data_IF_964306121613
#
_entry.id   IF_964306121613
#
_cell.length_a   1.000
_cell.length_b   1.000
_cell.length_c   1.000
_cell.angle_alpha   90.00
_cell.angle_beta   90.00
_cell.angle_gamma   90.00
#
_symmetry.space_group_name_H-M   'P 1'
#
loop_
_entity.id
_entity.type
_entity.pdbx_description
1 polymer ?
#
# COMPACT_ATOMS: atom_id res chain seq x y z
N UNK A 1 -5.78 26.00 -12.69
CA UNK A 1 -5.64 25.17 -13.78
C UNK A 1 -4.69 23.74 -14.49
N UNK A 2 -5.34 22.41 -14.40
CA UNK A 2 -4.00 21.89 -14.54
C UNK A 2 -3.33 21.21 -15.97
N UNK A 3 -2.09 21.12 -15.53
CA UNK A 3 -1.50 21.35 -16.65
C UNK A 3 -0.57 19.75 -16.65
N UNK A 4 -1.01 18.93 -17.73
CA UNK A 4 -0.63 17.48 -17.82
C UNK A 4 1.13 17.64 -17.73
N UNK A 5 2.00 18.16 -17.97
CA UNK A 5 3.44 18.18 -18.57
C UNK A 5 4.20 18.40 -16.52
N UNK A 6 3.09 18.67 -15.40
CA UNK A 6 3.55 18.77 -14.39
C UNK A 6 3.14 17.74 -13.15
N UNK A 7 2.49 16.81 -13.98
CA UNK A 7 2.21 15.97 -13.05
C UNK A 7 3.38 14.89 -13.10
N UNK A 8 3.69 14.80 -11.64
CA UNK A 8 4.44 13.22 -11.36
C UNK A 8 3.62 12.22 -11.11
N UNK A 9 3.81 11.41 -11.40
CA UNK A 9 3.54 9.67 -11.70
C UNK A 9 4.40 8.52 -10.68
N UNK A 10 5.73 9.39 -10.93
CA UNK A 10 6.51 8.32 -10.59
C UNK A 10 6.23 6.79 -9.54
N UNK A 11 5.69 7.41 -8.16
CA UNK A 11 5.16 6.89 -7.14
C UNK A 11 4.44 6.20 -7.11
N UNK A 12 3.76 6.33 -8.43
CA UNK A 12 2.67 4.83 -8.82
C UNK A 12 3.18 3.45 -8.76
N UNK A 13 4.63 3.45 -9.52
CA UNK A 13 5.24 2.21 -9.92
C UNK A 13 6.64 2.03 -8.82
N UNK A 14 7.17 3.34 -8.41
CA UNK A 14 8.03 3.39 -6.93
C UNK A 14 7.51 3.01 -5.80
N UNK A 15 6.18 3.11 -5.53
CA UNK A 15 6.11 3.42 -3.88
C UNK A 15 5.72 4.65 -3.09
N UNK A 16 4.96 4.59 -2.63
CA UNK A 16 5.01 5.64 -1.48
C UNK A 16 4.72 5.44 0.01
N UNK A 17 5.05 5.92 0.81
CA UNK A 17 5.57 5.64 2.27
C UNK A 17 3.87 5.83 2.99
N UNK A 18 3.10 5.05 3.35
CA UNK A 18 2.26 4.80 4.59
C UNK A 18 1.98 5.23 5.91
N UNK A 19 2.13 5.90 6.76
CA UNK A 19 2.51 6.13 8.07
C UNK A 19 1.37 5.26 8.81
N UNK A 20 1.53 4.30 9.49
CA UNK A 20 0.30 3.66 9.86
C UNK A 20 -0.54 4.09 11.21
N UNK A 21 -1.16 4.75 11.41
CA UNK A 21 -2.15 4.73 12.83
C UNK A 21 -2.27 4.21 13.63
N UNK A 22 -1.02 3.76 14.70
CA UNK A 22 -1.06 2.54 15.61
C UNK A 22 -2.35 2.84 16.55
N UNK A 23 -2.93 2.00 17.51
CA UNK A 23 -3.59 2.38 18.55
C UNK A 23 -3.03 3.19 19.48
N UNK A 24 -3.72 3.77 20.46
CA UNK A 24 -2.35 4.30 21.64
C UNK A 24 -2.10 3.29 22.34
N UNK A 25 -2.90 2.22 22.58
CA UNK A 25 -2.78 1.63 23.66
C UNK A 25 -1.05 0.76 23.48
N UNK A 26 -1.09 0.81 22.35
CA UNK A 26 0.15 0.27 21.58
C UNK A 26 1.50 0.96 20.88
N UNK A 27 1.08 2.57 20.86
CA UNK A 27 2.08 3.64 20.22
C UNK A 27 2.89 3.85 21.21
N UNK A 28 4.20 3.35 21.40
CA UNK A 28 5.74 3.28 21.72
C UNK A 28 6.25 5.02 21.49
N UNK A 29 5.44 5.58 20.33
CA UNK A 29 6.46 7.09 19.71
C UNK A 29 7.12 6.56 18.31
N UNK A 30 7.87 5.25 18.12
CA UNK A 30 8.29 5.03 17.30
C UNK A 30 7.54 4.73 15.87
N UNK A 31 7.54 5.32 14.81
CA UNK A 31 6.37 4.86 13.22
C UNK A 31 6.80 4.15 13.23
N UNK A 32 5.40 3.54 12.78
CA UNK A 32 5.71 2.18 11.64
C UNK A 32 4.99 3.16 10.15
N UNK A 33 5.95 2.32 9.68
CA UNK A 33 5.72 2.92 8.15
C UNK A 33 5.37 1.62 6.98
N UNK A 34 4.63 2.12 5.93
CA UNK A 34 5.10 0.87 5.12
C UNK A 34 4.76 1.11 3.56
N UNK A 35 5.89 0.64 3.16
CA UNK A 35 5.91 1.42 1.20
C UNK A 35 5.49 0.55 0.63
N UNK A 36 4.58 0.92 0.12
CA UNK A 36 3.04 0.70 -0.86
C UNK A 36 2.96 1.28 -2.59
N UNK A 37 2.48 0.16 -3.41
CA UNK A 37 2.08 0.48 -4.63
C UNK A 37 0.84 0.95 -4.63
N UNK A 38 0.20 2.11 -5.72
CA UNK A 38 -0.46 2.67 -5.97
C UNK A 38 -1.42 1.55 -6.81
N UNK A 39 -2.88 1.21 -6.50
CA UNK A 39 -3.76 0.62 -7.29
C UNK A 39 -3.68 0.77 -9.22
N UNK A 40 -3.11 2.02 -9.56
CA UNK A 40 -2.92 2.31 -10.87
C UNK A 40 -1.59 1.26 -11.22
N UNK A 41 -0.61 0.96 -10.16
CA UNK A 41 0.65 0.01 -10.42
C UNK A 41 0.34 -0.87 -11.25
N UNK A 42 1.80 -1.45 -12.07
CA UNK A 42 1.60 -2.47 -12.87
C UNK A 42 1.69 -4.02 -12.23
N UNK A 43 2.27 -3.87 -11.01
CA UNK A 43 1.76 -5.14 -10.05
C UNK A 43 0.27 -5.15 -9.21
N UNK A 44 0.15 -4.14 -9.32
CA UNK A 44 -1.58 -4.29 -8.49
C UNK A 44 -2.36 -4.72 -9.56
N UNK A 45 -2.42 -4.10 -10.98
CA UNK A 45 -2.97 -4.40 -11.94
C UNK A 45 -3.09 -6.04 -12.20
N UNK A 46 -1.77 -6.60 -12.38
CA UNK A 46 -1.82 -7.94 -12.51
C UNK A 46 -2.51 -8.57 -11.32
N UNK A 47 -2.08 -8.54 -9.74
CA UNK A 47 -2.55 -9.37 -8.84
C UNK A 47 -4.07 -8.91 -8.47
N UNK A 48 -5.02 -8.13 -9.27
CA UNK A 48 -6.09 -7.78 -8.92
C UNK A 48 -6.71 -8.55 -10.20
N UNK A 49 -6.21 -9.06 -11.18
CA UNK A 49 -6.95 -10.06 -12.26
C UNK A 49 -6.63 -11.49 -11.43
N UNK A 50 -5.53 -11.69 -11.03
CA UNK A 50 -5.97 -12.79 -10.04
C UNK A 50 -6.09 -12.99 -8.85
N UNK A 51 -6.92 -11.75 -8.13
CA UNK A 51 -7.68 -11.63 -6.89
C UNK A 51 -8.74 -12.25 -7.98
N UNK A 52 -9.36 -11.66 -9.24
CA UNK A 52 -10.66 -11.69 -9.31
C UNK A 52 -10.93 -13.07 -10.02
N UNK A 53 -9.87 -14.12 -10.31
CA UNK A 53 -9.70 -15.37 -11.10
C UNK A 53 -10.22 -16.00 -9.89
N UNK A 54 -9.35 -15.88 -8.75
CA UNK A 54 -9.86 -16.71 -6.92
C UNK A 54 -11.24 -16.64 -6.62
N UNK A 55 -11.58 -15.43 -6.82
CA UNK A 55 -13.23 -14.89 -6.04
C UNK A 55 -14.09 -16.01 -6.99
N UNK A 56 -13.79 -15.98 -8.86
CA UNK A 56 -14.46 -16.27 -9.65
C UNK A 56 -14.71 -17.64 -9.39
N UNK A 57 -13.59 -18.28 -9.57
CA UNK A 57 -12.99 -19.62 -9.08
C UNK A 57 -14.55 -20.41 -7.93
N UNK A 58 -14.12 -19.68 -7.13
CA UNK A 58 -14.80 -19.88 -5.47
C UNK A 58 -16.33 -19.48 -5.51
N UNK A 59 -16.80 -18.52 -6.63
CA UNK A 59 -18.26 -18.01 -6.99
C UNK A 59 -18.17 -17.20 -5.83
N UNK A 60 -17.05 -16.62 -5.49
CA UNK A 60 -17.37 -15.50 -4.32
C UNK A 60 -17.29 -13.74 -5.03
N UNK A 61 -17.82 -12.64 -4.44
CA UNK A 61 -18.17 -11.40 -4.56
C UNK A 61 -17.06 -10.38 -3.78
N UNK A 62 -16.26 -9.52 -4.95
CA UNK A 62 -15.64 -8.85 -4.18
C UNK A 62 -15.50 -8.57 -2.70
N UNK A 63 -14.96 -8.42 -1.30
CA UNK A 63 -15.23 -7.96 -0.05
C UNK A 63 -15.68 -9.03 0.29
N UNK A 64 -15.71 -10.62 -0.07
CA UNK A 64 -16.54 -11.68 0.52
C UNK A 64 -15.50 -11.92 1.93
N UNK A 65 -16.18 -12.35 2.85
CA UNK A 65 -15.89 -12.09 4.26
C UNK A 65 -15.38 -13.61 4.31
N UNK A 66 -15.38 -14.66 3.83
CA UNK A 66 -15.01 -16.17 3.77
C UNK A 66 -13.58 -16.25 3.97
N UNK A 67 -12.97 -16.83 4.84
CA UNK A 67 -11.68 -17.29 4.48
C UNK A 67 -10.82 -17.61 3.20
N UNK A 68 -11.58 -17.78 2.31
CA UNK A 68 -10.84 -17.64 1.04
C UNK A 68 -11.11 -16.15 0.73
N UNK A 69 -11.74 -15.66 0.54
CA UNK A 69 -11.88 -14.30 0.35
C UNK A 69 -10.95 -13.26 0.98
N UNK A 70 -11.18 -13.57 2.51
CA UNK A 70 -9.88 -12.68 3.32
C UNK A 70 -8.44 -13.41 2.92
N UNK A 71 -7.93 -14.31 3.20
CA UNK A 71 -6.95 -14.79 2.02
C UNK A 71 -6.55 -14.41 0.62
N UNK A 72 -7.39 -14.03 -0.35
CA UNK A 72 -7.11 -13.44 -1.33
C UNK A 72 -7.18 -12.00 -1.37
N UNK A 73 -7.62 -11.31 -0.22
CA UNK A 73 -7.49 -9.92 -0.19
C UNK A 73 -6.08 -10.08 0.05
N UNK A 74 -5.42 -10.46 1.55
CA UNK A 74 -4.13 -10.30 2.23
C UNK A 74 -3.44 -10.85 0.48
N UNK A 75 -3.33 -11.64 0.01
CA UNK A 75 -2.26 -11.97 -0.74
C UNK A 75 -1.81 -10.62 -2.13
N UNK A 76 -3.40 -10.15 -2.13
CA UNK A 76 -3.46 -8.87 -3.53
C UNK A 76 -2.78 -7.54 -2.72
N UNK A 77 -3.07 -7.14 -1.48
CA UNK A 77 -2.38 -6.09 -0.89
C UNK A 77 -0.72 -6.50 -0.37
N UNK A 78 -0.61 -7.72 -0.33
CA UNK A 78 0.74 -8.32 0.00
C UNK A 78 1.84 -8.31 -1.24
N UNK A 79 1.40 -8.33 -2.32
CA UNK A 79 1.93 -8.06 -3.92
C UNK A 79 2.48 -6.35 -4.09
N UNK A 80 1.31 -5.88 -3.44
CA UNK A 80 1.72 -4.20 -3.59
C UNK A 80 3.10 -3.79 -2.11
N UNK A 81 3.03 -4.40 -1.67
CA UNK A 81 3.47 -3.82 -0.15
C UNK A 81 5.21 -4.10 -0.33
N UNK A 82 5.98 -3.15 -0.24
CA UNK A 82 7.26 -3.17 -0.95
C UNK A 82 8.35 -3.23 0.30
N UNK A 83 8.20 -2.86 0.95
CA UNK A 83 8.89 -2.89 2.72
C UNK A 83 8.54 -1.72 3.56
N UNK A 84 8.81 -2.39 4.96
CA UNK A 84 8.19 -1.33 6.18
C UNK A 84 9.45 -1.48 7.24
N UNK A 85 9.29 -0.04 8.24
CA UNK A 85 9.98 0.38 9.17
C UNK A 85 9.04 0.13 10.15
N UNK A 86 9.62 -0.11 11.54
CA UNK A 86 9.04 0.01 12.60
C UNK A 86 8.12 -1.02 13.18
N UNK A 87 8.51 -2.00 12.83
CA UNK A 87 7.42 -3.60 12.83
C UNK A 87 8.36 -4.25 13.49
N UNK A 88 8.10 -4.77 14.65
CA UNK A 88 9.06 -5.72 15.38
C UNK A 88 8.38 -6.78 16.04
N UNK A 89 8.60 -8.54 16.77
CA UNK A 89 8.20 -9.01 16.51
C UNK A 89 9.41 -9.94 17.84
N UNK A 90 8.65 -10.18 18.80
CA UNK A 90 9.84 -10.90 19.59
C UNK A 90 10.59 -9.48 20.09
N UNK A 91 10.42 -8.03 20.24
CA UNK A 91 11.35 -7.20 20.68
C UNK A 91 12.68 -7.18 19.61
N UNK A 92 12.47 -7.77 18.83
CA UNK A 92 13.79 -8.03 17.14
C UNK A 92 12.60 -7.35 16.15
N UNK A 93 13.48 -6.78 15.24
CA UNK A 93 13.11 -6.07 14.02
C UNK A 93 12.83 -7.16 13.02
N UNK A 94 11.46 -7.27 12.36
CA UNK A 94 10.43 -8.26 11.90
C UNK A 94 10.84 -8.11 10.27
N UNK A 95 11.60 -8.56 9.57
CA UNK A 95 11.92 -8.25 7.65
C UNK A 95 10.59 -8.26 7.38
N UNK A 96 10.24 -7.48 5.99
CA UNK A 96 9.55 -7.31 5.26
C UNK A 96 9.49 -8.65 4.50
N UNK A 97 9.16 -9.69 4.55
CA UNK A 97 9.30 -10.52 3.48
C UNK A 97 7.55 -10.89 3.13
N UNK A 98 7.43 -11.52 1.66
CA UNK A 98 6.06 -11.93 1.61
C UNK A 98 5.47 -12.43 2.32
N UNK A 99 5.89 -13.85 3.17
CA UNK A 99 5.12 -14.31 4.37
C UNK A 99 4.77 -13.12 5.70
N UNK A 100 6.07 -12.65 6.02
CA UNK A 100 5.33 -12.11 7.07
C UNK A 100 4.74 -10.93 7.21
N UNK A 101 4.26 -10.23 5.86
CA UNK A 101 3.69 -9.05 5.41
C UNK A 101 2.03 -10.29 5.42
N UNK A 102 2.02 -11.04 4.79
CA UNK A 102 0.88 -11.95 4.61
C UNK A 102 -0.16 -12.16 6.21
N UNK A 103 1.16 -12.80 6.97
CA UNK A 103 1.19 -12.97 8.42
C UNK A 103 0.80 -11.83 9.08
N UNK A 104 0.93 -10.60 9.07
CA UNK A 104 0.48 -9.17 9.34
C UNK A 104 -1.05 -9.10 9.08
N UNK A 105 -1.36 -8.71 7.74
CA UNK A 105 -2.59 -8.06 7.28
C UNK A 105 -3.91 -9.48 7.51
N UNK A 106 -3.25 -10.65 7.76
CA UNK A 106 -4.16 -11.94 8.09
C UNK A 106 -4.66 -11.80 9.62
N UNK A 107 -3.41 -11.24 10.30
CA UNK A 107 -4.11 -11.23 12.11
C UNK A 107 -4.00 -9.93 12.45
N UNK A 108 -3.68 -9.03 11.54
CA UNK A 108 -4.17 -7.58 12.07
C UNK A 108 -4.68 -6.57 11.30
N UNK A 109 -6.24 -6.92 11.42
CA UNK A 109 -7.38 -6.20 10.07
C UNK A 109 -7.08 -4.54 10.35
N UNK A 110 -6.65 -4.13 11.28
CA UNK A 110 -6.85 -2.88 11.50
C UNK A 110 -5.71 -2.02 10.65
N UNK A 111 -4.52 -2.80 10.23
CA UNK A 111 -2.95 -2.59 9.75
C UNK A 111 -3.90 -2.62 7.82
N UNK A 112 -4.24 -3.64 7.26
CA UNK A 112 -4.62 -3.77 6.08
C UNK A 112 -5.77 -2.75 5.80
N UNK A 113 -6.90 -2.67 6.42
CA UNK A 113 -7.73 -1.45 6.32
C UNK A 113 -7.50 -0.05 5.67
N UNK A 114 -6.30 0.42 6.65
CA UNK A 114 -5.16 1.46 6.35
C UNK A 114 -4.60 1.43 5.05
N UNK A 115 -3.74 0.22 5.01
CA UNK A 115 -3.26 -0.06 3.51
C UNK A 115 -4.10 0.30 2.35
N UNK A 116 -5.44 -0.55 2.18
CA UNK A 116 -6.34 -0.13 0.96
C UNK A 116 -7.04 0.96 1.01
N UNK A 117 -6.72 1.72 1.90
CA UNK A 117 -7.71 3.52 1.65
C UNK A 117 -6.41 3.44 1.29
N UNK A 118 -5.19 3.49 1.94
CA UNK A 118 -4.09 4.46 1.22
C UNK A 118 -3.38 4.00 -0.39
N UNK A 119 -3.69 2.97 -0.88
CA UNK A 119 -3.41 2.70 -2.17
C UNK A 119 -4.29 2.88 -3.03
N UNK A 120 -5.67 3.50 -3.09
CA UNK A 120 -6.72 3.55 -3.39
C UNK A 120 -6.77 4.84 -3.37
N UNK A 121 -5.79 6.07 -3.01
CA UNK A 121 -5.56 7.09 -2.57
C UNK A 121 -4.76 8.19 -3.39
N UNK A 122 -5.68 8.73 -4.56
CA UNK A 122 -4.25 9.14 -5.88
C UNK A 122 -3.38 10.30 -4.96
N UNK A 123 -3.72 10.66 -4.28
CA UNK A 123 -2.88 12.27 -3.83
C UNK A 123 -1.66 11.51 -2.97
N UNK A 124 -1.43 10.20 -2.96
CA UNK A 124 -0.34 9.58 -2.17
C UNK A 124 0.70 9.01 -3.29
N UNK A 125 0.45 9.48 -4.65
CA UNK A 125 1.43 8.75 -5.50
C UNK A 125 1.36 9.64 -6.95
N UNK A 126 0.61 10.99 -7.01
CA UNK A 126 0.68 11.87 -7.87
C UNK A 126 1.04 13.43 -7.39
N UNK A 127 1.90 13.26 -8.11
CA UNK A 127 2.21 15.17 -7.22
C UNK A 127 2.88 15.92 -8.57
N UNK A 128 3.08 17.19 -8.01
CA UNK A 128 3.45 18.50 -8.90
C UNK A 128 4.90 17.76 -8.90
N UNK A 129 5.54 17.77 -10.34
CA UNK A 129 6.84 18.01 -10.33
C UNK A 129 7.55 19.39 -10.07
N UNK A 130 8.83 18.97 -9.00
CA UNK A 130 9.15 19.60 -8.56
C UNK A 130 9.78 20.68 -8.92
N UNK A 131 9.73 22.41 -8.93
CA UNK A 131 10.48 22.89 -9.76
C UNK A 131 11.95 23.04 -8.83
N UNK A 132 12.96 23.90 -10.34
CA UNK A 132 14.66 24.22 -9.43
C UNK A 132 14.23 25.75 -9.73
N UNK A 133 14.90 26.29 -8.80
CA UNK A 133 14.97 28.08 -9.15
C UNK A 133 15.66 28.54 -10.40
N UNK A 134 16.53 27.89 -10.76
CA UNK A 134 16.87 27.85 -12.31
C UNK A 134 16.00 27.85 -13.45
N UNK A 135 14.54 27.70 -13.41
CA UNK A 135 13.57 27.21 -14.06
C UNK A 135 12.47 28.93 -14.11
N UNK A 136 12.66 29.28 -13.12
CA UNK A 136 11.58 30.69 -12.74
C UNK A 136 12.18 31.51 -13.03
N UNK A 137 11.33 32.52 -13.75
CA UNK A 137 11.39 33.36 -14.67
C UNK A 137 11.85 34.32 -13.70
N UNK A 138 12.04 35.21 -13.64
CA UNK A 138 12.97 36.69 -12.65
C UNK A 138 11.92 37.36 -13.11
N UNK A 139 11.32 37.72 -11.41
CA UNK A 139 10.16 38.73 -11.06
C UNK A 139 10.73 40.19 -11.19
#
# INVERSE_FOLDING_TARGET
>A
MLDLDQIDTTAVNAGSWLTVDVPPALDDGAPMRIKLLSIDSDAYIKAAAEYRRTLAKHKLTVGDESQVGREADVLLYATVTLAWEGVTKGGASWPCSRENVCRLYATQPWVIRQVRAFVVTDANFIQALPQTPETRPES
#
